data_IF_072352273501
#
_entry.id   IF_072352273501
#
_cell.length_a   1.000
_cell.length_b   1.000
_cell.length_c   1.000
_cell.angle_alpha   90.00
_cell.angle_beta   90.00
_cell.angle_gamma   90.00
#
_symmetry.space_group_name_H-M   'P 1'
#
loop_
_entity.id
_entity.type
_entity.pdbx_description
1 polymer ?
#
# COMPACT_ATOMS: atom_id res chain seq x y z
N UNK A 1 14.05 0.16 -3.60
CA UNK A 1 14.12 -0.40 -2.34
C UNK A 1 14.60 0.52 -1.25
N UNK A 2 14.22 0.26 -0.02
CA UNK A 2 14.45 1.13 0.81
C UNK A 2 15.85 0.83 1.22
N UNK A 3 16.59 2.81 1.48
CA UNK A 3 17.92 2.37 2.00
C UNK A 3 18.53 2.81 3.42
N UNK A 4 17.08 3.85 4.10
CA UNK A 4 16.68 4.37 5.30
C UNK A 4 16.67 3.40 6.22
N UNK A 5 17.96 3.20 6.82
CA UNK A 5 17.70 2.23 8.52
C UNK A 5 16.88 2.96 9.37
N UNK A 6 16.05 1.85 9.94
CA UNK A 6 15.34 2.43 11.27
C UNK A 6 15.71 2.63 12.23
N UNK A 7 16.89 3.08 12.61
CA UNK A 7 17.74 2.95 13.70
C UNK A 7 18.00 4.22 13.28
N UNK A 8 18.35 4.68 12.24
CA UNK A 8 18.86 6.30 11.85
C UNK A 8 17.36 7.00 12.06
N UNK A 9 16.16 6.58 11.97
CA UNK A 9 15.03 7.03 11.84
C UNK A 9 14.58 7.39 13.77
N UNK A 10 14.81 6.38 13.80
CA UNK A 10 14.62 5.95 15.85
C UNK A 10 15.97 7.53 16.53
N UNK A 11 16.79 7.57 15.87
CA UNK A 11 18.15 8.40 16.40
C UNK A 11 17.80 9.78 16.21
N UNK A 12 16.87 10.08 15.07
CA UNK A 12 16.64 11.30 15.05
C UNK A 12 15.13 11.45 15.87
N UNK A 13 14.45 10.56 15.90
CA UNK A 13 13.58 11.35 17.18
C UNK A 13 14.08 11.12 18.48
N UNK A 14 14.89 10.08 19.06
CA UNK A 14 15.63 10.94 20.29
C UNK A 14 16.27 11.89 20.06
N UNK A 15 16.94 12.83 19.34
CA UNK A 15 17.25 13.99 19.10
C UNK A 15 16.16 15.19 19.55
N UNK A 16 15.35 14.80 18.59
CA UNK A 16 13.82 15.77 18.50
C UNK A 16 13.43 15.41 19.86
N UNK A 17 13.33 14.43 20.41
CA UNK A 17 12.70 14.53 21.50
C UNK A 17 13.32 14.82 23.50
N UNK A 18 14.46 15.26 23.13
CA UNK A 18 16.02 15.21 23.78
C UNK A 18 15.63 14.01 24.89
N UNK A 19 15.44 12.84 25.07
CA UNK A 19 16.17 11.67 24.98
C UNK A 19 16.61 10.53 24.72
N UNK A 20 18.09 10.99 24.16
CA UNK A 20 18.59 10.22 23.95
C UNK A 20 19.04 8.79 25.20
N UNK A 21 19.25 8.83 26.02
CA UNK A 21 19.31 8.02 27.13
C UNK A 21 17.60 6.98 27.30
N UNK A 22 16.74 7.44 26.68
CA UNK A 22 15.20 6.89 26.59
C UNK A 22 14.89 6.29 27.64
N UNK A 23 14.99 7.18 28.74
CA UNK A 23 13.93 7.14 29.82
C UNK A 23 13.04 7.27 29.78
N UNK A 24 12.18 7.89 28.91
CA UNK A 24 11.07 8.48 28.66
C UNK A 24 10.30 7.39 27.53
N UNK A 25 10.35 7.31 26.65
CA UNK A 25 10.60 6.61 25.16
C UNK A 25 11.26 5.51 24.73
N UNK A 26 11.37 4.23 25.56
CA UNK A 26 12.15 3.64 24.58
C UNK A 26 12.18 3.00 23.42
N UNK A 27 13.19 2.68 22.42
CA UNK A 27 13.60 2.39 21.73
C UNK A 27 12.54 1.20 21.00
N UNK A 28 12.12 0.68 22.04
CA UNK A 28 11.10 -0.34 21.73
C UNK A 28 9.74 0.63 21.27
N UNK A 29 9.44 1.51 22.19
CA UNK A 29 7.93 2.34 21.60
C UNK A 29 8.42 3.08 20.79
N UNK A 30 9.50 3.60 20.38
CA UNK A 30 9.61 4.29 19.17
C UNK A 30 9.74 3.32 17.60
N UNK A 31 9.92 2.42 17.80
CA UNK A 31 9.99 1.12 16.78
C UNK A 31 8.50 0.67 16.63
N UNK A 32 7.70 1.01 17.99
CA UNK A 32 6.50 0.24 17.80
C UNK A 32 5.82 1.17 16.95
N UNK A 33 5.76 3.17 17.14
CA UNK A 33 5.52 4.04 16.47
C UNK A 33 5.78 4.36 15.29
N UNK A 34 7.03 3.64 14.55
CA UNK A 34 7.44 3.63 13.06
C UNK A 34 6.60 3.08 12.62
N UNK A 35 6.42 1.55 13.05
CA UNK A 35 5.62 0.33 12.52
C UNK A 35 4.20 0.83 12.22
N UNK A 36 3.36 1.17 12.85
CA UNK A 36 2.14 1.94 13.38
C UNK A 36 2.11 3.27 11.70
N UNK A 37 3.28 4.18 11.76
CA UNK A 37 3.64 4.82 10.40
C UNK A 37 2.93 4.50 9.69
N UNK A 38 4.32 3.60 9.45
CA UNK A 38 4.19 2.80 7.65
C UNK A 38 2.66 2.24 7.43
N UNK A 39 2.50 1.34 8.40
CA UNK A 39 0.64 1.15 8.38
C UNK A 39 -0.43 2.61 7.99
N UNK A 40 -0.17 3.32 8.71
CA UNK A 40 -1.13 4.33 8.34
C UNK A 40 -0.61 5.62 7.48
N UNK A 41 0.69 5.32 6.68
CA UNK A 41 1.17 5.78 5.38
C UNK A 41 -0.28 5.00 4.36
N UNK A 42 0.08 3.49 4.19
CA UNK A 42 -0.59 2.57 3.28
C UNK A 42 -1.80 2.82 3.62
N UNK A 43 -2.78 3.35 4.61
CA UNK A 43 -4.19 3.46 4.80
C UNK A 43 -4.37 4.90 3.99
N UNK A 44 -3.22 5.87 4.15
CA UNK A 44 -3.78 7.42 2.85
C UNK A 44 -3.49 7.03 1.57
N UNK A 45 -1.95 5.91 1.52
CA UNK A 45 -1.63 5.76 0.06
C UNK A 45 -1.03 4.08 -0.11
N UNK A 46 -2.83 3.78 -0.16
CA UNK A 46 -2.49 2.11 -0.64
C UNK A 46 -1.31 1.72 -1.42
N UNK A 47 -1.24 2.44 -2.71
CA UNK A 47 0.54 2.59 -3.32
C UNK A 47 1.43 2.38 -3.04
N UNK A 48 1.81 3.15 -1.91
CA UNK A 48 3.50 3.10 -0.90
C UNK A 48 3.48 1.60 -0.64
N UNK A 49 2.72 1.15 -0.85
CA UNK A 49 3.05 -0.39 -0.60
C UNK A 49 2.48 -1.26 -0.83
N UNK A 50 3.10 -1.56 -2.76
CA UNK A 50 2.49 -2.80 -3.52
C UNK A 50 2.86 -3.80 -3.55
N UNK A 51 2.62 -4.93 -3.81
CA UNK A 51 2.67 -6.25 -3.84
C UNK A 51 2.46 -6.70 -6.01
N UNK A 52 3.27 -6.62 -6.69
CA UNK A 52 2.82 -7.52 -8.05
C UNK A 52 3.61 -8.70 -8.02
N UNK A 53 2.38 -9.73 -8.49
CA UNK A 53 2.59 -11.45 -8.66
C UNK A 53 1.91 -12.15 -9.41
N UNK A 54 2.42 -13.14 -9.34
CA UNK A 54 1.32 -14.22 -10.22
C UNK A 54 0.54 -14.60 -9.53
N UNK A 55 -0.78 -14.99 -9.46
CA UNK A 55 -2.15 -15.02 -8.77
C UNK A 55 -2.37 -15.76 -9.47
N UNK A 56 -2.82 -17.09 -8.67
CA UNK A 56 -3.47 -18.58 -9.33
C UNK A 56 -4.90 -18.27 -9.01
N UNK A 57 -5.29 -18.25 -9.93
CA UNK A 57 -7.54 -18.53 -10.28
C UNK A 57 -7.92 -19.73 -9.45
N UNK A 58 -8.74 -19.35 -8.22
CA UNK A 58 -9.62 -20.13 -8.16
C UNK A 58 -10.87 -20.77 -9.59
N UNK A 59 -11.03 -21.86 -9.85
CA UNK A 59 -12.31 -22.17 -10.53
C UNK A 59 -13.82 -21.88 -10.03
N UNK A 60 -13.62 -20.59 -9.87
CA UNK A 60 -14.95 -19.80 -9.79
C UNK A 60 -14.90 -17.56 -10.34
N UNK A 61 -16.09 -17.29 -10.49
CA UNK A 61 -15.61 -16.00 -10.98
C UNK A 61 -15.14 -15.40 -9.99
N UNK A 62 -15.85 -15.46 -8.57
CA UNK A 62 -15.30 -14.54 -7.50
C UNK A 62 -14.08 -14.73 -6.84
N UNK A 63 -12.61 -14.21 -6.94
CA UNK A 63 -11.86 -14.39 -6.25
C UNK A 63 -11.09 -13.44 -4.92
N UNK A 64 -10.26 -13.96 -4.11
CA UNK A 64 -9.65 -13.25 -2.95
C UNK A 64 -8.82 -13.43 -3.73
N UNK A 65 -7.91 -11.91 -2.60
CA UNK A 65 -6.84 -11.61 -2.72
C UNK A 65 -6.14 -12.52 -1.43
N UNK A 66 -4.67 -12.47 -1.64
CA UNK A 66 -3.59 -13.46 -0.93
C UNK A 66 -3.98 -12.56 1.29
N UNK A 67 -3.49 -13.33 2.13
CA UNK A 67 -3.94 -12.87 3.08
C UNK A 67 -3.35 -11.29 3.32
N UNK A 68 -1.98 -11.14 2.62
CA UNK A 68 -1.27 -9.72 3.23
C UNK A 68 -1.99 -8.45 2.29
N UNK A 69 -3.24 -9.10 1.63
CA UNK A 69 -3.91 -8.30 0.56
C UNK A 69 -4.81 -7.29 0.99
N UNK A 70 -4.33 -6.27 1.44
CA UNK A 70 -5.44 -5.12 1.44
C UNK A 70 -6.26 -4.69 0.23
N UNK A 71 -6.17 -4.25 -0.85
CA UNK A 71 -7.01 -3.93 -1.72
C UNK A 71 -6.31 -4.23 -2.74
N UNK A 72 -7.18 -4.79 -4.36
CA UNK A 72 -6.67 -5.05 -5.70
C UNK A 72 -6.29 -3.08 -6.17
N UNK A 73 -5.33 -3.00 -6.61
CA UNK A 73 -4.71 -2.09 -7.99
C UNK A 73 -5.15 -2.49 -9.02
N UNK A 74 -4.48 -3.21 -9.57
CA UNK A 74 -4.48 -3.67 -11.18
C UNK A 74 -4.63 -4.91 -11.65
N UNK A 75 -5.52 -5.32 -12.21
CA UNK A 75 -4.79 -6.62 -13.23
C UNK A 75 -4.17 -6.48 -14.75
N UNK A 76 -3.02 -7.15 -14.87
CA UNK A 76 -2.19 -6.98 -16.52
C UNK A 76 -2.42 -7.59 -17.38
N UNK A 77 -2.57 -8.88 -16.89
CA UNK A 77 -2.67 -10.02 -17.84
C UNK A 77 -2.73 -11.07 -17.11
N UNK A 78 -3.04 -11.90 -18.10
CA UNK A 78 -3.14 -13.41 -18.42
C UNK A 78 -1.48 -13.76 -18.32
N UNK A 79 -0.69 -14.73 -17.36
CA UNK A 79 0.21 -15.27 -17.50
C UNK A 79 0.36 -16.72 -18.03
N UNK A 80 -0.83 -17.59 -18.05
CA UNK A 80 -0.83 -18.86 -18.09
C UNK A 80 -2.24 -19.51 -18.47
N UNK A 81 -2.90 -20.07 -19.40
CA UNK A 81 -2.11 -20.52 -20.58
C UNK A 81 -1.87 -19.59 -21.62
N UNK A 82 -2.47 -18.29 -21.68
CA UNK A 82 -2.08 -17.39 -22.66
C UNK A 82 -1.81 -15.92 -22.03
N UNK A 83 -1.15 -15.06 -22.92
CA UNK A 83 -0.26 -13.84 -22.04
C UNK A 83 -1.40 -12.99 -22.73
N UNK A 84 -2.80 -12.52 -22.56
CA UNK A 84 -3.78 -11.80 -23.17
C UNK A 84 -3.59 -10.64 -22.17
N UNK A 85 -4.02 -9.78 -22.56
CA UNK A 85 -4.30 -8.43 -21.69
C UNK A 85 -5.37 -8.97 -20.79
N UNK A 86 -5.77 -8.14 -19.60
CA UNK A 86 -6.60 -7.58 -19.20
C UNK A 86 -7.40 -6.96 -18.41
N UNK A 87 -8.35 -6.26 -18.86
CA UNK A 87 -9.40 -5.33 -18.81
C UNK A 87 -10.25 -4.79 -17.68
N UNK A 88 -10.43 -3.60 -16.75
CA UNK A 88 -11.46 -3.64 -16.15
C UNK A 88 -12.59 -3.10 -17.23
N UNK A 89 -13.79 -3.80 -16.11
CA UNK A 89 -15.21 -3.55 -16.75
C UNK A 89 -16.27 -3.45 -15.96
N UNK A 90 -17.18 -2.67 -15.78
CA UNK A 90 -18.54 -2.12 -14.95
C UNK A 90 -19.22 -3.15 -15.36
N UNK A 91 -19.66 -3.86 -14.00
CA UNK A 91 -20.70 -5.08 -13.86
C UNK A 91 -21.82 -4.74 -14.70
N UNK A 92 -22.26 -3.45 -14.31
CA UNK A 92 -23.57 -3.20 -15.33
C UNK A 92 -23.27 -4.03 -16.81
N UNK A 93 -22.61 -3.65 -17.11
CA UNK A 93 -22.13 -3.85 -19.06
C UNK A 93 -22.07 -5.27 -19.00
N UNK A 94 -21.73 -6.27 -18.19
CA UNK A 94 -21.59 -7.54 -17.63
C UNK A 94 -23.21 -8.13 -18.04
N UNK A 95 -23.68 -7.67 -17.12
CA UNK A 95 -25.31 -7.75 -16.15
C UNK A 95 -26.25 -7.19 -17.53
N UNK A 96 -25.78 -6.56 -18.49
CA UNK A 96 -26.92 -5.61 -19.75
C UNK A 96 -26.17 -6.64 -20.82
N UNK A 97 -25.08 -7.40 -20.67
CA UNK A 97 -24.49 -7.93 -22.17
C UNK A 97 -24.44 -9.83 -22.44
N UNK A 98 -24.63 -9.91 -20.94
CA UNK A 98 -24.16 -11.38 -21.32
C UNK A 98 -25.00 -11.67 -20.01
N UNK A 99 -25.68 -12.67 -20.63
CA UNK A 99 -26.59 -13.61 -19.25
C UNK A 99 -25.92 -14.62 -18.87
N UNK A 100 -26.04 -14.86 -17.52
CA UNK A 100 -25.54 -15.83 -16.62
C UNK A 100 -24.20 -16.20 -16.64
N UNK A 101 -23.43 -14.38 -16.88
CA UNK A 101 -21.93 -14.38 -16.73
C UNK A 101 -20.77 -14.82 -15.69
N UNK A 102 -21.75 -14.89 -14.74
CA UNK A 102 -21.10 -15.67 -13.46
C UNK A 102 -21.03 -17.08 -13.90
N UNK A 103 -21.48 -17.52 -14.56
CA UNK A 103 -21.08 -19.49 -14.63
C UNK A 103 -20.48 -19.70 -16.48
N UNK A 104 -19.96 -18.39 -17.05
CA UNK A 104 -19.42 -18.36 -18.07
C UNK A 104 -17.63 -19.03 -18.26
N UNK A 105 -17.35 -19.78 -18.29
CA UNK A 105 -16.11 -20.12 -18.71
C UNK A 105 -15.19 -20.27 -20.00
N UNK A 106 -13.63 -20.00 -19.79
CA UNK A 106 -12.92 -19.74 -20.40
C UNK A 106 -11.60 -20.14 -20.32
N UNK A 107 -10.79 -20.26 -21.43
CA UNK A 107 -9.13 -20.60 -21.64
C UNK A 107 -8.21 -19.41 -21.05
N UNK A 108 -8.73 -18.42 -21.11
CA UNK A 108 -8.38 -16.98 -20.27
C UNK A 108 -9.25 -15.77 -19.89
N UNK A 109 -8.59 -15.00 -19.03
CA UNK A 109 -9.67 -14.20 -18.20
C UNK A 109 -9.67 -12.99 -19.70
N UNK A 110 -10.74 -12.22 -19.80
CA UNK A 110 -10.96 -11.19 -20.40
C UNK A 110 -11.08 -10.06 -19.72
N UNK A 111 -11.96 -9.73 -18.47
CA UNK A 111 -12.08 -8.79 -17.93
C UNK A 111 -12.15 -9.17 -16.47
N UNK A 112 -12.07 -7.90 -16.02
CA UNK A 112 -12.22 -8.14 -14.46
C UNK A 112 -12.84 -7.30 -13.71
N UNK A 113 -14.01 -7.23 -12.77
CA UNK A 113 -14.51 -6.63 -11.88
C UNK A 113 -14.27 -5.87 -10.48
N UNK A 114 -14.10 -5.07 -10.08
CA UNK A 114 -13.52 -4.42 -9.06
C UNK A 114 -14.80 -3.55 -8.06
N UNK A 115 -14.86 -3.64 -6.87
CA UNK A 115 -15.98 -2.97 -5.95
C UNK A 115 -15.36 -2.64 -5.24
N UNK A 116 -14.94 -1.59 -4.66
CA UNK A 116 -14.18 -0.91 -3.59
C UNK A 116 -14.81 -1.01 -2.44
N UNK A 117 -16.02 -1.13 -2.48
CA UNK A 117 -16.91 -1.89 -0.69
C UNK A 117 -16.66 -3.07 -0.10
N UNK A 118 -16.43 -4.05 -1.35
CA UNK A 118 -15.19 -5.29 -1.21
C UNK A 118 -14.04 -5.60 -1.68
N UNK A 119 -12.90 -4.47 -1.24
CA UNK A 119 -11.74 -4.58 -1.42
C UNK A 119 -10.79 -5.86 -1.54
N UNK A 120 -11.37 -6.33 -0.77
CA UNK A 120 -10.30 -7.80 -0.79
C UNK A 120 -10.90 -8.84 -2.31
N UNK A 121 -11.69 -8.63 -3.01
CA UNK A 121 -12.09 -9.32 -3.34
C UNK A 121 -12.33 -8.87 -4.98
N UNK A 122 -12.63 -9.92 -6.09
CA UNK A 122 -12.73 -9.15 -7.30
C UNK A 122 -13.22 -10.64 -8.38
N UNK A 123 -13.93 -9.71 -9.57
CA UNK A 123 -14.77 -11.01 -10.06
C UNK A 123 -13.97 -11.09 -11.67
N UNK A 124 -13.67 -12.19 -12.14
CA UNK A 124 -13.08 -12.23 -13.42
C UNK A 124 -14.18 -13.08 -14.24
N UNK A 125 -13.83 -12.35 -15.35
CA UNK A 125 -15.04 -12.70 -16.81
C UNK A 125 -14.30 -13.05 -18.09
N UNK A 126 -14.30 -14.34 -18.48
CA UNK A 126 -15.09 -15.36 -17.78
C UNK A 126 -14.08 -16.24 -17.25
N UNK A 127 -14.66 -17.13 -16.38
CA UNK A 127 -13.61 -17.48 -15.18
C UNK A 127 -12.88 -19.09 -15.46
N UNK A 128 -11.45 -19.46 -15.57
CA UNK A 128 -11.13 -20.95 -15.51
C UNK A 128 -12.28 -22.12 -15.15
N UNK A 129 -12.26 -22.67 -16.26
CA UNK A 129 -12.72 -23.95 -15.82
C UNK A 129 -12.22 -25.38 -15.32
N UNK A 130 -10.35 -24.97 -14.93
CA UNK A 130 -10.12 -25.56 -14.39
C UNK A 130 -8.45 -24.97 -13.40
N UNK A 131 -7.62 -26.00 -13.14
CA UNK A 131 -6.94 -25.30 -11.68
C UNK A 131 -5.41 -25.14 -12.89
N UNK A 132 -4.78 -24.25 -12.32
CA UNK A 132 -3.65 -23.88 -13.01
C UNK A 132 -3.53 -22.36 -14.04
N UNK A 133 -4.93 -21.82 -14.20
CA UNK A 133 -4.65 -20.13 -14.96
C UNK A 133 -4.19 -19.22 -13.82
N UNK A 134 -2.95 -18.71 -14.44
CA UNK A 134 -2.63 -17.52 -13.23
C UNK A 134 -2.85 -16.23 -14.18
N UNK A 135 -2.41 -15.25 -13.31
CA UNK A 135 -2.96 -14.12 -14.03
C UNK A 135 -1.89 -13.08 -13.43
N UNK A 136 -1.67 -11.95 -13.75
CA UNK A 136 -0.23 -10.80 -12.96
C UNK A 136 -1.35 -9.57 -12.35
N UNK A 137 -1.21 -10.06 -11.16
CA UNK A 137 -1.72 -8.75 -10.15
C UNK A 137 -1.00 -8.12 -9.42
N UNK A 138 -1.35 -6.63 -9.48
CA UNK A 138 -1.01 -5.68 -8.25
C UNK A 138 -2.26 -5.23 -7.61
N UNK A 139 -1.94 -5.71 -6.12
CA UNK A 139 -2.37 -5.39 -5.29
C UNK A 139 -1.87 -4.47 -3.75
N UNK A 140 -2.17 -3.53 -3.09
CA UNK A 140 -1.72 -3.26 -1.81
C UNK A 140 -1.62 -3.89 -0.65
N UNK A 141 -0.39 -3.85 -0.26
CA UNK A 141 0.16 -4.97 0.83
C UNK A 141 0.13 -4.20 2.21
N UNK A 142 0.05 -4.76 3.44
CA UNK A 142 0.46 -4.04 4.54
C UNK A 142 2.28 -4.39 4.69
N UNK A 143 2.61 -3.35 5.35
CA UNK A 143 3.89 -3.73 5.50
C UNK A 143 4.47 -4.92 6.41
N UNK A 144 5.32 -5.33 6.63
CA UNK A 144 5.66 -6.40 7.75
C UNK A 144 6.34 -5.36 8.96
N UNK A 145 5.51 -6.11 10.19
CA UNK A 145 5.82 -5.53 11.40
C UNK A 145 7.74 -5.62 11.54
N UNK A 146 8.30 -4.32 11.91
CA UNK A 146 9.77 -4.32 11.67
C UNK A 146 10.12 -5.02 13.07
N UNK A 147 11.04 -5.57 13.46
CA UNK A 147 11.32 -6.42 14.80
C UNK A 147 12.99 -6.36 14.87
N UNK A 148 13.79 -5.25 16.03
CA UNK A 148 14.53 -4.73 16.25
C UNK A 148 15.01 -5.66 17.38
N UNK A 149 16.57 -6.36 17.49
CA UNK A 149 16.76 -7.14 19.03
C UNK A 149 18.26 -6.44 19.68
N UNK A 150 18.52 -5.57 18.18
CA UNK A 150 20.10 -4.59 18.81
C UNK A 150 19.73 -3.39 18.04
N UNK A 151 19.23 -2.46 18.35
CA UNK A 151 19.47 -0.95 18.42
C UNK A 151 20.99 -0.04 17.68
N UNK A 152 21.56 -1.22 18.44
CA UNK A 152 23.20 -0.42 18.12
C UNK A 152 24.05 -0.85 16.86
N UNK A 153 23.83 -1.76 16.54
CA UNK A 153 24.36 -2.74 15.13
C UNK A 153 23.30 -3.18 14.04
N UNK A 154 21.89 -3.28 14.20
CA UNK A 154 20.91 -3.78 13.52
C UNK A 154 20.96 -2.71 11.92
N UNK A 155 20.75 -3.20 10.96
CA UNK A 155 21.13 -2.73 9.54
C UNK A 155 19.40 -2.85 8.90
N UNK A 156 18.33 -3.08 9.57
CA UNK A 156 17.14 -3.05 9.10
C UNK A 156 16.47 -1.80 8.55
N UNK A 157 16.45 -2.23 6.94
CA UNK A 157 15.71 -0.34 6.58
C UNK A 157 14.36 -0.33 7.14
N UNK A 158 13.61 0.56 6.56
CA UNK A 158 12.05 0.78 6.77
C UNK A 158 11.70 0.09 5.57
N UNK A 159 9.82 -0.57 5.72
CA UNK A 159 9.81 -1.15 4.99
C UNK A 159 8.99 -0.56 3.44
N UNK A 160 9.26 0.77 3.79
CA UNK A 160 8.45 1.41 2.08
C UNK A 160 9.58 2.02 2.10
N UNK A 161 9.29 2.98 0.73
CA UNK A 161 10.13 3.97 0.03
C UNK A 161 10.67 5.00 0.98
N UNK A 162 12.00 5.51 0.77
CA UNK A 162 12.99 6.31 1.59
C UNK A 162 12.15 7.65 1.36
N UNK A 163 11.14 7.98 0.46
CA UNK A 163 10.73 9.03 0.42
C UNK A 163 9.55 9.12 1.60
N UNK A 164 9.41 8.45 2.12
CA UNK A 164 8.20 8.16 3.76
C UNK A 164 9.19 8.46 4.73
N UNK A 165 10.52 8.51 4.56
CA UNK A 165 11.13 8.26 5.88
C UNK A 165 10.87 9.57 7.01
N UNK A 166 10.49 10.83 6.51
CA UNK A 166 10.28 11.87 7.06
C UNK A 166 9.29 12.14 7.32
N UNK A 167 8.14 11.27 6.92
CA UNK A 167 6.66 11.01 7.27
C UNK A 167 6.45 10.09 8.55
N UNK A 168 7.32 9.56 8.28
CA UNK A 168 7.74 8.08 9.18
C UNK A 168 7.72 8.59 10.57
N UNK A 169 8.88 9.83 10.68
CA UNK A 169 9.30 10.66 11.67
C UNK A 169 7.83 11.17 12.12
N UNK A 170 7.93 11.83 10.98
CA UNK A 170 6.30 12.97 11.91
C UNK A 170 5.48 12.40 12.88
N UNK A 171 5.00 11.29 11.55
CA UNK A 171 4.37 10.43 12.72
C UNK A 171 4.69 10.12 14.02
N UNK A 172 6.10 9.43 14.11
CA UNK A 172 6.79 8.99 15.28
C UNK A 172 6.56 10.23 16.63
N UNK A 173 6.77 10.81 16.11
CA UNK A 173 6.71 12.22 16.78
C UNK A 173 5.41 12.71 17.17
N UNK A 174 4.36 13.18 16.32
CA UNK A 174 3.26 13.00 16.67
C UNK A 174 2.74 11.79 18.00
N UNK A 175 2.76 10.60 17.67
CA UNK A 175 2.43 9.63 18.89
C UNK A 175 3.35 9.68 20.32
N UNK A 176 4.91 10.33 20.04
CA UNK A 176 5.54 10.65 21.24
C UNK A 176 5.07 11.14 22.41
N UNK A 177 4.72 12.97 21.07
CA UNK A 177 4.39 14.13 22.17
C UNK A 177 2.61 13.79 22.51
N UNK A 178 1.96 12.96 21.86
CA UNK A 178 0.37 12.60 22.75
C UNK A 178 0.38 11.94 23.42
N UNK A 179 1.75 11.08 23.81
CA UNK A 179 1.52 10.05 25.03
C UNK A 179 2.02 10.73 26.26
N UNK A 180 2.32 12.11 26.18
CA UNK A 180 2.89 13.61 26.75
C UNK A 180 1.97 14.52 27.26
N UNK A 181 0.54 14.13 26.64
CA UNK A 181 -0.78 15.26 26.64
C UNK A 181 -0.87 15.86 27.77
N UNK A 182 -0.50 15.23 29.43
CA UNK A 182 -0.58 16.17 30.31
C UNK A 182 0.30 17.77 30.34
N UNK A 183 0.82 18.01 29.33
CA UNK A 183 1.54 19.57 29.44
C UNK A 183 0.92 19.94 27.80
N UNK A 184 0.46 21.26 28.08
CA UNK A 184 -0.39 21.97 27.02
C UNK A 184 0.13 22.05 25.52
N UNK A 185 1.46 22.55 26.31
CA UNK A 185 2.75 22.47 25.21
C UNK A 185 2.86 21.29 24.03
N UNK A 186 2.75 19.99 24.72
CA UNK A 186 3.16 18.85 24.02
C UNK A 186 2.17 18.44 22.93
N UNK A 187 0.84 18.86 23.72
CA UNK A 187 -0.67 18.27 22.86
C UNK A 187 -0.31 19.62 21.07
N UNK A 188 0.15 20.76 21.29
CA UNK A 188 0.26 21.52 20.52
C UNK A 188 1.09 21.28 19.61
N UNK A 189 2.62 20.25 20.05
CA UNK A 189 3.25 19.57 19.31
C UNK A 189 3.19 18.91 18.27
N UNK A 190 2.41 18.25 19.12
CA UNK A 190 1.40 16.77 18.60
C UNK A 190 0.61 16.80 17.61
N UNK A 191 -0.35 18.34 17.67
CA UNK A 191 -1.33 18.16 16.51
C UNK A 191 -0.16 19.19 15.29
N UNK A 192 0.64 19.50 15.40
CA UNK A 192 1.70 20.11 14.42
C UNK A 192 2.46 19.05 13.67
N UNK A 193 2.71 17.83 14.30
CA UNK A 193 3.75 17.33 13.74
C UNK A 193 2.69 15.92 12.72
N UNK A 194 1.51 15.84 14.00
CA UNK A 194 0.25 15.52 12.47
C UNK A 194 -0.11 16.21 11.63
N UNK A 195 -0.10 17.24 11.69
CA UNK A 195 -0.61 18.21 10.64
C UNK A 195 0.79 18.25 9.41
N UNK A 196 1.87 18.20 9.44
CA UNK A 196 3.80 17.99 8.92
C UNK A 196 2.95 16.69 7.97
N UNK A 197 2.79 15.36 9.08
CA UNK A 197 3.06 14.28 8.25
C UNK A 197 1.24 13.89 7.27
N UNK A 198 0.36 14.60 7.35
CA UNK A 198 -0.89 14.74 6.45
C UNK A 198 -0.18 15.75 5.17
N UNK A 199 0.18 16.40 5.59
CA UNK A 199 0.78 17.80 4.22
C UNK A 199 1.89 16.75 3.92
N UNK A 200 2.68 16.44 4.28
CA UNK A 200 3.99 15.78 3.37
C UNK A 200 3.32 14.89 2.42
N UNK A 201 2.37 13.72 3.39
CA UNK A 201 1.55 12.94 2.10
C UNK A 201 0.35 13.50 0.96
N UNK A 202 0.14 14.73 1.31
CA UNK A 202 -0.38 15.47 -0.01
C UNK A 202 0.25 16.18 -0.55
N UNK A 203 1.58 16.85 -0.98
CA UNK A 203 2.64 17.03 -1.25
C UNK A 203 3.17 16.03 -2.34
N UNK A 204 3.57 14.68 -2.08
CA UNK A 204 3.81 13.75 -3.03
C UNK A 204 3.06 13.14 -3.32
N UNK A 205 1.55 13.03 -2.69
CA UNK A 205 0.54 12.65 -4.33
C UNK A 205 0.37 13.54 -4.93
N UNK A 206 0.40 14.77 -4.99
CA UNK A 206 0.30 16.05 -5.87
C UNK A 206 1.84 15.86 -7.29
N UNK A 207 2.76 15.52 -6.50
CA UNK A 207 4.10 15.76 -7.30
C UNK A 207 3.85 14.03 -8.34
N UNK A 208 3.63 12.99 -7.78
CA UNK A 208 3.32 11.69 -8.47
C UNK A 208 2.34 11.69 -9.55
N UNK A 209 1.42 12.17 -9.20
CA UNK A 209 0.14 12.65 -9.96
C UNK A 209 0.72 13.32 -11.53
N UNK A 210 1.42 14.48 -10.72
CA UNK A 210 2.44 15.34 -11.87
C UNK A 210 3.34 14.42 -12.85
N UNK A 211 4.01 13.95 -12.32
CA UNK A 211 4.41 12.73 -12.93
C UNK A 211 4.61 11.35 -13.69
N UNK A 212 3.43 11.31 -13.68
CA UNK A 212 2.91 10.02 -13.97
C UNK A 212 3.17 9.90 -15.74
N UNK A 213 3.62 8.96 -16.29
CA UNK A 213 3.36 9.07 -17.81
C UNK A 213 2.17 8.70 -18.45
N UNK A 214 1.65 10.20 -19.43
CA UNK A 214 0.83 10.11 -20.11
C UNK A 214 0.97 9.22 -21.65
N UNK A 215 -0.41 8.94 -21.81
CA UNK A 215 -0.24 8.03 -23.69
C UNK A 215 -0.37 9.24 -23.98
N UNK A 216 0.79 9.24 -25.19
CA UNK A 216 0.93 10.55 -26.15
C UNK A 216 -0.68 10.17 -26.95
N UNK A 217 -1.10 11.38 -26.50
CA UNK A 217 -2.33 12.09 -27.90
C UNK A 217 -2.36 11.57 -28.87
N UNK A 218 -2.94 11.44 -29.62
CA UNK A 218 -3.12 10.62 -30.95
C UNK A 218 -2.67 11.76 -31.81
N UNK A 219 -2.21 12.39 -32.67
CA UNK A 219 -1.79 13.74 -33.63
C UNK A 219 -3.24 13.85 -34.43
N UNK A 220 -4.02 14.42 -34.60
CA UNK A 220 -4.97 14.54 -34.85
C UNK A 220 -4.59 14.63 -36.39
N UNK A 221 -5.01 13.95 -37.05
CA UNK A 221 -4.22 14.66 -38.63
C UNK A 221 -5.54 15.25 -39.06
N UNK A 222 -4.88 16.59 -39.44
CA UNK A 222 -5.61 17.92 -39.84
C UNK A 222 -6.30 17.95 -41.42
#
# INVERSE_FOLDING_TARGET
MATVRVIDVIDKAEEILQDTSNVRWSQQTLLNYLNHGQREIVLFRPDASTTNESFTLAESAKQTLPVSGLRLLDIYKNLSPNKTPVTIIERKILDDQVDDWYSSTGLSVEHYIYNPVDPKSFYVYPYPSDSGHTIEIIYSSSPSNITISNFTTDTTTIGLDDTYANAILDYMLYRSYQKDSEYAGDLQRSASYYASFQNGLGIKTQADAGSQPRPATPAQDT
#
